data_IF_367802673572
#
_entry.id   IF_367802673572
#
_cell.length_a   1.000
_cell.length_b   1.000
_cell.length_c   1.000
_cell.angle_alpha   90.00
_cell.angle_beta   90.00
_cell.angle_gamma   90.00
#
_symmetry.space_group_name_H-M   'P 1'
#
loop_
_entity.id
_entity.type
_entity.pdbx_description
1 polymer ?
#
# COMPACT_ATOMS: atom_id res chain seq x y z
N UNK A 1 -13.66 -4.38 5.33
CA UNK A 1 -13.09 -6.32 5.58
C UNK A 1 -14.41 -6.38 5.98
N UNK A 2 -14.83 -7.43 5.42
CA UNK A 2 -16.12 -8.40 5.61
C UNK A 2 -15.69 -9.93 6.60
N UNK A 3 -16.70 -9.64 7.55
CA UNK A 3 -16.33 -10.88 8.34
C UNK A 3 -17.29 -11.81 7.73
N UNK A 4 -16.30 -13.26 7.29
CA UNK A 4 -17.15 -14.00 6.59
C UNK A 4 -17.53 -15.53 7.42
N UNK A 5 -17.47 -15.30 8.63
CA UNK A 5 -17.50 -16.29 9.79
C UNK A 5 -18.95 -16.23 9.95
N UNK A 6 -19.37 -18.13 9.44
CA UNK A 6 -21.10 -18.16 9.56
C UNK A 6 -22.04 -17.83 10.75
N UNK A 7 -21.17 -16.61 11.68
CA UNK A 7 -22.39 -16.35 12.91
C UNK A 7 -23.81 -16.52 12.77
N UNK A 8 -24.27 -17.44 13.58
CA UNK A 8 -25.14 -18.14 13.93
C UNK A 8 -26.01 -17.94 15.15
N UNK A 9 -25.25 -17.83 16.11
CA UNK A 9 -25.56 -17.46 17.85
C UNK A 9 -25.88 -16.06 17.69
N UNK A 10 -27.31 -15.67 18.80
CA UNK A 10 -27.45 -14.38 19.16
C UNK A 10 -26.50 -13.99 20.08
N UNK A 11 -25.95 -14.50 21.09
CA UNK A 11 -24.43 -14.03 21.66
C UNK A 11 -23.39 -14.63 21.12
N UNK A 12 -22.23 -13.61 20.76
CA UNK A 12 -20.72 -13.65 20.06
C UNK A 12 -19.43 -12.67 20.49
N UNK A 13 -18.42 -12.86 20.68
CA UNK A 13 -17.05 -11.68 20.56
C UNK A 13 -16.81 -11.98 18.64
N UNK A 14 -16.57 -10.94 18.55
CA UNK A 14 -16.13 -10.68 17.21
C UNK A 14 -14.97 -9.89 17.84
N UNK A 15 -13.44 -10.36 16.84
CA UNK A 15 -12.52 -9.63 17.00
C UNK A 15 -11.79 -9.29 15.80
N UNK A 16 -11.29 -8.04 14.82
CA UNK A 16 -10.84 -8.22 14.17
C UNK A 16 -9.47 -7.97 14.48
N UNK A 17 -8.65 -8.93 13.17
CA UNK A 17 -6.92 -9.01 13.89
C UNK A 17 -6.62 -8.15 12.70
N UNK A 18 -5.00 -7.78 13.23
CA UNK A 18 -4.35 -7.34 11.74
C UNK A 18 -2.75 -7.88 12.18
N UNK A 19 -2.37 -8.66 11.54
CA UNK A 19 -1.11 -9.14 11.68
C UNK A 19 -1.04 -9.62 12.55
N UNK A 20 -2.14 -10.75 13.14
CA UNK A 20 -2.26 -11.53 14.57
C UNK A 20 -2.32 -10.90 15.64
N UNK A 21 -2.53 -9.36 15.14
CA UNK A 21 -2.66 -8.68 16.74
C UNK A 21 -4.02 -8.06 16.53
N UNK A 22 -4.62 -8.25 17.67
CA UNK A 22 -5.94 -7.46 17.93
C UNK A 22 -5.90 -5.76 17.97
N UNK A 23 -6.84 -5.14 16.59
CA UNK A 23 -6.85 -4.26 16.79
C UNK A 23 -8.38 -3.63 17.10
N UNK A 24 -9.41 -4.79 17.03
CA UNK A 24 -10.61 -4.45 17.42
C UNK A 24 -11.49 -5.38 18.45
N UNK A 25 -11.81 -5.08 19.01
CA UNK A 25 -13.27 -5.99 19.97
C UNK A 25 -14.57 -5.93 20.03
N UNK A 26 -15.39 -6.41 19.82
CA UNK A 26 -16.91 -6.43 20.09
C UNK A 26 -17.82 -7.02 20.72
N UNK A 27 -18.22 -7.24 21.47
CA UNK A 27 -19.19 -8.21 22.41
C UNK A 27 -21.02 -7.75 21.90
N UNK A 28 -21.68 -8.78 20.67
CA UNK A 28 -22.91 -8.97 20.49
C UNK A 28 -23.69 -7.87 21.51
N UNK A 29 -23.82 -7.70 22.55
CA UNK A 29 -24.34 -6.95 23.34
C UNK A 29 -24.25 -5.71 23.59
N UNK A 30 -23.17 -5.29 23.20
CA UNK A 30 -22.39 -3.55 23.30
C UNK A 30 -22.62 -2.87 22.34
N UNK A 31 -23.44 -1.34 22.80
CA UNK A 31 -23.50 -0.59 21.85
C UNK A 31 -22.77 -0.11 20.75
N UNK A 32 -21.55 -0.62 21.29
CA UNK A 32 -20.38 -0.15 20.25
C UNK A 32 -19.13 -1.01 20.26
N UNK A 33 -18.43 -1.42 19.58
CA UNK A 33 -16.70 -2.20 19.62
C UNK A 33 -15.78 -0.80 20.35
N UNK A 34 -14.83 -1.61 21.19
CA UNK A 34 -13.99 -1.19 21.49
C UNK A 34 -12.32 -1.53 20.37
N UNK A 35 -12.13 -0.16 19.93
CA UNK A 35 -10.80 -0.36 19.02
C UNK A 35 -9.42 0.09 19.72
N UNK A 36 -8.56 -0.69 19.35
CA UNK A 36 -7.21 -1.20 19.87
C UNK A 36 -6.22 -0.96 19.01
N UNK A 37 -4.48 -0.72 19.26
CA UNK A 37 -3.81 -0.69 18.61
C UNK A 37 -3.54 0.16 17.73
N UNK A 38 -3.18 -0.03 16.35
CA UNK A 38 -3.43 0.76 15.57
C UNK A 38 -4.34 1.57 15.11
N UNK A 39 -6.02 0.91 14.94
CA UNK A 39 -6.93 1.80 15.20
C UNK A 39 -7.05 2.36 16.47
N UNK A 40 -6.57 2.45 17.42
CA UNK A 40 -6.97 3.31 18.82
C UNK A 40 -6.85 4.56 18.40
N UNK A 41 -7.49 5.34 19.22
CA UNK A 41 -8.09 6.97 18.88
C UNK A 41 -8.41 7.36 17.51
N UNK A 42 -8.21 6.20 16.21
CA UNK A 42 -8.19 6.58 14.81
C UNK A 42 -9.98 7.15 14.51
N UNK A 43 -9.85 8.29 13.95
CA UNK A 43 -10.65 8.68 12.89
C UNK A 43 -11.63 7.51 12.31
N UNK A 44 -12.60 7.36 11.57
CA UNK A 44 -13.09 7.08 10.16
C UNK A 44 -12.93 5.47 10.13
N UNK A 45 -12.71 4.60 11.06
CA UNK A 45 -13.07 3.63 11.74
C UNK A 45 -14.34 3.32 12.53
N UNK A 46 -14.90 1.90 11.49
CA UNK A 46 -16.05 1.63 12.17
C UNK A 46 -16.93 0.31 12.25
N UNK A 47 -17.31 -0.26 12.81
CA UNK A 47 -18.04 -1.63 12.84
C UNK A 47 -19.13 -1.39 11.90
N UNK A 48 -19.31 -1.96 10.60
CA UNK A 48 -20.21 -1.94 9.81
C UNK A 48 -21.67 -3.63 10.17
N UNK A 49 -22.93 -2.67 9.84
CA UNK A 49 -23.55 -4.43 10.17
C UNK A 49 -23.24 -5.38 11.33
N UNK A 50 -22.38 -4.63 12.66
CA UNK A 50 -21.92 -5.27 13.70
C UNK A 50 -21.15 -6.35 13.09
N UNK A 51 -20.40 -6.43 12.51
CA UNK A 51 -19.44 -7.52 11.78
C UNK A 51 -18.31 -7.05 10.73
N UNK A 52 -18.53 -5.84 9.91
CA UNK A 52 -17.81 -5.76 9.04
C UNK A 52 -16.70 -4.37 9.59
N UNK A 53 -15.32 -4.66 9.59
CA UNK A 53 -14.76 -3.43 9.31
C UNK A 53 -14.43 -2.81 8.68
N UNK A 54 -14.67 -0.87 8.95
CA UNK A 54 -14.25 -0.36 7.86
C UNK A 54 -13.38 1.13 8.05
N UNK A 55 -12.35 1.20 7.37
CA UNK A 55 -11.47 2.22 7.69
C UNK A 55 -11.36 3.13 6.42
N UNK A 56 -11.79 4.24 6.86
CA UNK A 56 -11.66 5.22 5.82
C UNK A 56 -10.60 6.36 6.05
N UNK A 57 -10.02 7.19 4.69
CA UNK A 57 -8.47 7.29 5.18
C UNK A 57 -7.88 6.87 5.18
N UNK A 58 -7.01 5.93 4.00
CA UNK A 58 -6.30 4.82 4.62
C UNK A 58 -5.10 5.80 4.60
N UNK A 59 -4.25 4.62 5.24
CA UNK A 59 -2.75 5.61 5.78
C UNK A 59 -1.48 4.24 4.98
N UNK A 60 -0.48 4.32 4.61
CA UNK A 60 0.56 3.84 4.40
C UNK A 60 0.53 2.42 5.85
N UNK A 61 0.78 2.74 6.90
CA UNK A 61 0.24 2.17 7.74
C UNK A 61 -0.60 1.13 8.27
N UNK A 62 -1.48 1.35 7.34
CA UNK A 62 -2.79 0.64 7.84
C UNK A 62 -2.34 -0.80 6.65
N UNK A 63 -1.45 -1.02 6.03
CA UNK A 63 -1.13 -2.34 4.84
C UNK A 63 -1.25 -3.29 6.57
N UNK A 64 -1.28 -4.46 5.75
CA UNK A 64 -0.98 -5.63 6.40
C UNK A 64 -2.46 -6.32 6.03
N UNK A 65 -2.64 -8.01 6.70
CA UNK A 65 -3.37 -8.91 6.66
C UNK A 65 -4.55 -8.84 7.50
N UNK A 66 -5.43 -8.54 7.30
CA UNK A 66 -6.85 -8.68 8.10
C UNK A 66 -7.71 -9.70 8.47
N UNK A 67 -8.35 -10.42 8.98
CA UNK A 67 -9.41 -11.11 9.18
C UNK A 67 -9.93 -10.59 10.39
N UNK A 68 -11.18 -11.39 10.44
CA UNK A 68 -11.87 -11.68 11.81
C UNK A 68 -11.80 -12.75 12.59
N UNK A 69 -11.44 -13.23 13.51
CA UNK A 69 -12.17 -14.40 14.70
C UNK A 69 -13.40 -14.15 15.35
N UNK A 70 -13.86 -15.19 14.88
CA UNK A 70 -15.55 -15.69 16.39
C UNK A 70 -15.28 -16.27 17.17
N UNK A 71 -16.14 -15.83 18.29
CA UNK A 71 -16.45 -16.94 19.34
C UNK A 71 -17.58 -16.62 19.63
N UNK A 72 -18.43 -17.68 18.98
CA UNK A 72 -20.02 -17.76 19.62
C UNK A 72 -19.95 -18.61 21.14
N UNK A 73 -21.31 -17.82 21.85
CA UNK A 73 -21.31 -18.21 23.18
C UNK A 73 -22.58 -19.36 23.40
N UNK A 74 -22.49 -20.02 24.07
CA UNK A 74 -23.71 -20.63 24.23
C UNK A 74 -23.32 -22.27 23.85
N UNK A 75 -24.36 -23.25 23.89
CA UNK A 75 -24.30 -24.27 23.86
C UNK A 75 -24.38 -24.69 22.39
N UNK A 76 -23.24 -25.27 22.65
CA UNK A 76 -22.84 -25.78 20.09
C UNK A 76 -22.35 -24.48 19.86
N UNK A 77 -21.78 -23.46 20.37
CA UNK A 77 -21.54 -22.31 19.81
C UNK A 77 -20.24 -22.83 19.35
N UNK A 78 -19.91 -21.85 17.62
CA UNK A 78 -18.52 -22.41 17.34
C UNK A 78 -17.78 -21.17 17.48
N UNK A 79 -16.43 -21.63 16.91
CA UNK A 79 -15.33 -20.13 17.15
C UNK A 79 -14.56 -20.56 15.57
N UNK A 80 -14.08 -20.14 15.28
CA UNK A 80 -12.92 -19.82 14.19
C UNK A 80 -12.74 -17.92 13.42
N UNK A 81 -12.08 -18.46 12.51
CA UNK A 81 -11.67 -16.99 11.64
C UNK A 81 -12.03 -16.80 10.50
N UNK A 82 -13.04 -15.65 9.65
CA UNK A 82 -13.14 -15.39 8.88
C UNK A 82 -12.15 -15.43 7.62
N UNK A 83 -12.43 -15.23 6.26
CA UNK A 83 -10.74 -15.07 4.98
C UNK A 83 -10.30 -14.04 5.45
N UNK A 84 -9.10 -14.05 5.25
CA UNK A 84 -7.94 -13.04 5.26
C UNK A 84 -7.94 -12.47 4.29
N UNK A 85 -7.52 -11.04 4.69
CA UNK A 85 -7.24 -9.65 3.42
C UNK A 85 -5.93 -8.89 2.82
N UNK A 86 -5.25 -9.32 2.37
CA UNK A 86 -4.08 -8.19 2.63
C UNK A 86 -4.57 -7.22 1.65
N UNK A 87 -4.19 -6.17 2.65
CA UNK A 87 -4.24 -4.60 2.16
C UNK A 87 -2.70 -4.08 1.69
N UNK A 88 -3.18 -3.36 0.83
CA UNK A 88 -1.82 -2.85 0.13
C UNK A 88 -2.40 -1.17 -0.56
N UNK A 89 -1.56 0.17 0.01
CA UNK A 89 -1.75 0.89 0.40
C UNK A 89 -1.15 1.77 -0.90
N UNK A 90 -1.70 2.12 -2.10
CA UNK A 90 -0.73 2.74 -3.41
C UNK A 90 -0.80 4.41 -3.41
N UNK A 91 0.25 4.48 -3.20
CA UNK A 91 0.86 6.18 -3.42
C UNK A 91 1.16 6.33 -4.77
N UNK A 92 0.61 7.30 -6.10
CA UNK A 92 1.22 7.17 -7.01
C UNK A 92 2.34 8.13 -7.16
N UNK A 93 2.67 8.08 -8.23
CA UNK A 93 5.04 8.04 -8.08
C UNK A 93 5.07 9.64 -8.58
N UNK A 94 5.36 10.66 -7.55
CA UNK A 94 5.86 12.01 -7.45
C UNK A 94 7.47 12.41 -8.52
N UNK A 95 7.70 12.42 -9.52
CA UNK A 95 8.94 11.86 -10.49
C UNK A 95 9.89 13.42 -9.88
N UNK A 96 11.26 13.20 -9.49
CA UNK A 96 12.15 14.29 -9.36
C UNK A 96 13.27 13.59 -10.48
N UNK A 97 13.86 14.51 -10.75
CA UNK A 97 14.83 14.12 -11.84
C UNK A 97 16.29 14.79 -11.02
N UNK A 98 17.92 14.47 -11.13
CA UNK A 98 18.88 15.02 -10.00
C UNK A 98 19.66 14.74 -10.94
N UNK A 99 20.95 15.35 -11.06
CA UNK A 99 22.61 15.27 -11.56
C UNK A 99 22.84 15.98 -12.92
N UNK A 100 23.65 15.76 -13.72
CA UNK A 100 23.92 16.26 -14.72
C UNK A 100 24.98 16.13 -15.26
N UNK A 101 26.00 16.93 -16.15
CA UNK A 101 25.37 18.38 -16.48
C UNK A 101 24.26 17.79 -17.84
N UNK A 102 23.35 18.68 -17.86
CA UNK A 102 22.53 18.80 -19.17
C UNK A 102 22.90 19.49 -20.03
N UNK A 103 24.27 20.41 -20.26
CA UNK A 103 25.07 20.59 -21.59
C UNK A 103 26.56 19.53 -21.68
N UNK A 104 27.04 19.20 -22.17
CA UNK A 104 28.21 18.62 -22.40
C UNK A 104 28.73 18.46 -23.64
N UNK A 105 29.93 18.67 -23.63
CA UNK A 105 30.78 18.53 -24.83
C UNK A 105 31.14 17.50 -25.15
N UNK A 106 31.06 17.56 -26.67
CA UNK A 106 31.55 16.26 -27.57
C UNK A 106 32.73 15.37 -26.45
N UNK A 107 32.21 14.33 -26.48
CA UNK A 107 33.31 13.55 -25.72
C UNK A 107 33.02 13.30 -24.42
N UNK A 108 32.11 13.77 -23.64
CA UNK A 108 31.89 14.46 -22.46
C UNK A 108 31.10 12.95 -21.82
N UNK A 109 30.29 13.72 -20.89
CA UNK A 109 29.56 12.62 -19.94
C UNK A 109 28.35 13.27 -19.15
N UNK A 110 27.75 12.20 -18.87
CA UNK A 110 26.42 13.38 -18.16
C UNK A 110 25.67 11.78 -17.41
N UNK A 111 25.25 11.74 -16.24
CA UNK A 111 24.48 11.10 -15.22
C UNK A 111 23.41 12.00 -14.56
N UNK A 112 22.78 11.36 -14.94
CA UNK A 112 21.16 11.73 -14.41
C UNK A 112 20.45 10.97 -13.96
N UNK A 113 19.78 10.84 -12.44
CA UNK A 113 18.84 9.93 -11.35
C UNK A 113 17.40 10.79 -11.31
N UNK A 114 17.14 9.27 -11.84
CA UNK A 114 15.62 9.69 -11.96
C UNK A 114 15.15 8.75 -10.25
N UNK A 115 14.02 10.24 -9.30
CA UNK A 115 13.95 9.34 -8.21
C UNK A 115 11.91 9.50 -8.38
N UNK A 116 11.43 8.63 -7.42
CA UNK A 116 10.06 8.98 -7.25
C UNK A 116 9.92 8.93 -5.68
N UNK A 117 8.76 9.78 -5.15
CA UNK A 117 7.84 9.60 -4.27
C UNK A 117 6.76 8.61 -4.07
N UNK A 118 6.93 7.48 -3.94
CA UNK A 118 5.67 6.61 -4.13
C UNK A 118 5.47 5.19 -3.29
N UNK A 119 4.54 4.60 -3.20
CA UNK A 119 4.51 3.62 -2.23
C UNK A 119 3.53 2.41 -2.92
N UNK A 120 3.45 1.01 -3.41
CA UNK A 120 4.92 0.72 -3.03
C UNK A 120 6.19 1.06 -3.79
N UNK A 121 7.71 0.92 -3.85
CA UNK A 121 8.69 1.90 -4.39
C UNK A 121 8.47 1.62 -6.08
N UNK A 122 8.65 2.50 -7.12
CA UNK A 122 8.35 2.58 -8.39
C UNK A 122 9.79 1.53 -8.94
N UNK A 123 9.16 1.01 -10.02
CA UNK A 123 10.58 0.74 -11.17
C UNK A 123 10.82 1.96 -12.01
N UNK A 124 11.47 2.28 -12.83
CA UNK A 124 12.08 3.39 -13.47
C UNK A 124 12.31 3.35 -14.95
N UNK A 125 12.79 3.37 -15.92
CA UNK A 125 12.37 3.58 -17.16
C UNK A 125 12.82 4.86 -17.86
N UNK A 126 13.89 4.67 -18.84
CA UNK A 126 14.17 5.83 -19.47
C UNK A 126 13.71 5.83 -21.43
N UNK A 127 13.15 6.65 -21.54
CA UNK A 127 13.25 6.83 -23.02
C UNK A 127 14.11 8.06 -23.47
N UNK A 128 14.94 7.22 -24.54
CA UNK A 128 16.16 8.16 -25.57
C UNK A 128 15.14 9.44 -26.38
N UNK A 129 15.51 10.21 -27.29
CA UNK A 129 14.86 10.71 -28.16
C UNK A 129 14.88 9.81 -29.27
N UNK A 130 15.45 8.75 -29.46
CA UNK A 130 15.07 7.51 -30.47
C UNK A 130 14.09 6.74 -29.79
N UNK A 131 13.57 6.81 -29.08
CA UNK A 131 12.45 6.10 -28.49
C UNK A 131 12.87 4.40 -27.93
N UNK A 132 14.25 4.58 -27.92
CA UNK A 132 14.54 3.88 -27.46
C UNK A 132 14.88 3.59 -25.84
N UNK A 133 14.60 2.36 -24.77
CA UNK A 133 13.84 2.15 -23.36
C UNK A 133 15.61 1.49 -22.86
N UNK A 134 15.48 2.18 -21.84
CA UNK A 134 16.57 1.37 -20.91
C UNK A 134 16.27 1.51 -19.54
N UNK A 135 16.32 0.71 -18.97
CA UNK A 135 15.76 0.23 -17.33
C UNK A 135 16.83 0.50 -16.40
N UNK A 136 16.25 1.18 -15.56
CA UNK A 136 16.89 1.62 -14.06
C UNK A 136 16.35 2.91 -13.83
N UNK A 137 16.95 3.53 -12.68
CA UNK A 137 16.56 4.91 -12.28
C UNK A 137 17.80 5.91 -12.84
N UNK A 138 18.84 5.22 -13.20
CA UNK A 138 20.06 6.04 -13.90
C UNK A 138 20.20 6.03 -15.12
N UNK A 139 20.35 7.20 -15.89
CA UNK A 139 20.62 7.59 -16.98
C UNK A 139 21.93 7.72 -17.25
N UNK A 140 22.82 7.08 -18.35
CA UNK A 140 24.48 7.25 -18.15
C UNK A 140 24.77 7.23 -19.36
N UNK A 141 25.59 8.43 -20.10
CA UNK A 141 25.83 8.82 -21.10
C UNK A 141 27.41 9.10 -20.99
N UNK A 142 28.01 8.36 -22.10
CA UNK A 142 29.59 8.58 -21.87
C UNK A 142 29.98 8.48 -23.36
N UNK A 143 31.11 9.36 -23.94
CA UNK A 143 32.07 9.52 -25.06
C UNK A 143 30.37 10.36 -26.02
N UNK A 144 30.05 10.98 -25.11
CA UNK A 144 29.09 11.69 -26.54
C UNK A 144 29.18 12.67 -27.08
N UNK A 145 28.31 12.03 -28.57
CA UNK A 145 28.22 12.67 -29.87
C UNK A 145 26.73 13.71 -30.03
N UNK A 146 26.62 14.63 -31.26
CA UNK A 146 25.78 15.31 -31.33
C UNK A 146 24.50 14.71 -31.69
N UNK A 147 24.41 13.14 -31.57
CA UNK A 147 23.51 12.06 -31.88
C UNK A 147 22.53 12.23 -30.77
N UNK A 148 23.58 12.00 -29.37
CA UNK A 148 22.60 12.20 -27.98
C UNK A 148 22.50 13.56 -27.37
N UNK A 149 21.78 14.19 -28.32
CA UNK A 149 21.01 15.64 -28.24
C UNK A 149 19.79 14.85 -28.23
N UNK A 150 19.14 15.27 -27.26
CA UNK A 150 17.72 15.77 -27.30
C UNK A 150 16.82 15.49 -25.62
N UNK A 151 15.55 15.30 -26.02
CA UNK A 151 14.93 15.01 -24.78
C UNK A 151 14.68 13.10 -24.39
N UNK A 152 15.64 13.43 -23.07
CA UNK A 152 15.38 12.08 -22.56
C UNK A 152 14.28 11.95 -21.31
N UNK A 153 12.77 11.02 -21.03
CA UNK A 153 12.35 11.18 -20.48
C UNK A 153 12.21 9.74 -19.00
N UNK A 154 11.86 9.94 -18.14
CA UNK A 154 12.18 9.06 -17.29
C UNK A 154 10.70 8.77 -17.23
N UNK A 155 9.90 7.46 -16.74
CA UNK A 155 8.72 7.02 -16.38
C UNK A 155 9.29 6.33 -15.00
N UNK A 156 8.34 6.43 -13.83
CA UNK A 156 8.23 5.54 -12.97
C UNK A 156 6.79 4.88 -12.54
N UNK A 157 6.45 3.87 -12.26
CA UNK A 157 5.59 3.08 -12.52
C UNK A 157 5.38 1.99 -10.93
N UNK A 158 4.69 1.58 -10.30
CA UNK A 158 4.75 1.17 -8.86
C UNK A 158 3.31 0.20 -8.68
N UNK A 159 3.15 -0.37 -10.22
CA UNK A 159 2.52 -1.40 -9.86
C UNK A 159 1.15 -1.56 -10.89
#
# INVERSE_FOLDING_TARGET
>A
FECTFPISADRYILNWMKNDESIMNYFSGDPAPTFTGDLEDRAGVSLVNRRNLEIQNLRISDEGEYYCSVSELGEGGQSGDGMRYQLVVYVPPTISVSGGPYEAEVGGKMMVTCRANSHPPSNFTWTSPLSEISHGAVLELTNMTTNDIGTYMCMADNG
#
